data_IF_618712981841
#
_entry.id   IF_618712981841
#
_cell.length_a   1.000
_cell.length_b   1.000
_cell.length_c   1.000
_cell.angle_alpha   90.00
_cell.angle_beta   90.00
_cell.angle_gamma   90.00
#
_symmetry.space_group_name_H-M   'P 1'
#
loop_
_entity.id
_entity.type
_entity.pdbx_description
1 polymer ?
#
# COMPACT_ATOMS: atom_id res chain seq x y z
N UNK A 1 60.51 -37.33 -27.39
CA UNK A 1 59.90 -37.98 -26.10
C UNK A 1 58.84 -37.75 -25.85
N UNK A 2 57.64 -38.52 -26.61
CA UNK A 2 55.82 -38.60 -26.75
C UNK A 2 55.51 -38.87 -25.82
N UNK A 3 54.54 -38.40 -24.67
CA UNK A 3 54.00 -39.11 -23.97
C UNK A 3 52.20 -38.91 -24.35
N UNK A 4 51.64 -39.47 -24.89
CA UNK A 4 49.89 -39.70 -25.39
C UNK A 4 49.71 -39.94 -24.25
N UNK A 5 48.59 -39.42 -23.49
CA UNK A 5 47.17 -39.58 -22.77
C UNK A 5 45.91 -39.53 -23.52
N UNK A 6 45.83 -40.05 -24.50
CA UNK A 6 44.17 -40.41 -25.14
C UNK A 6 43.37 -41.00 -23.53
N UNK A 7 42.08 -40.35 -23.32
CA UNK A 7 41.17 -40.61 -22.30
C UNK A 7 41.69 -39.74 -21.06
N UNK A 8 41.12 -38.69 -20.78
CA UNK A 8 39.33 -38.49 -20.24
C UNK A 8 39.01 -37.33 -21.36
N UNK A 9 38.38 -37.89 -22.41
CA UNK A 9 37.06 -37.09 -22.97
C UNK A 9 36.06 -37.56 -22.98
N UNK A 10 35.40 -37.60 -21.39
CA UNK A 10 34.43 -38.23 -21.20
C UNK A 10 33.44 -37.83 -19.86
N UNK A 11 33.77 -36.55 -19.23
CA UNK A 11 32.70 -35.84 -18.60
C UNK A 11 32.79 -34.64 -18.95
N UNK A 12 32.28 -34.34 -20.11
CA UNK A 12 31.24 -33.27 -20.47
C UNK A 12 30.12 -33.53 -19.93
N UNK A 13 29.06 -32.60 -19.41
CA UNK A 13 27.63 -32.57 -19.49
C UNK A 13 27.67 -33.17 -17.60
N UNK A 14 27.86 -32.55 -17.00
CA UNK A 14 26.53 -32.07 -15.67
C UNK A 14 26.38 -31.11 -14.95
N UNK A 15 25.51 -30.55 -14.69
CA UNK A 15 25.35 -29.42 -13.76
C UNK A 15 25.60 -27.53 -14.35
N UNK A 16 25.10 -27.66 -15.55
CA UNK A 16 24.00 -26.21 -15.87
C UNK A 16 23.16 -26.12 -15.12
N UNK A 17 22.84 -25.19 -14.91
CA UNK A 17 21.80 -24.16 -14.18
C UNK A 17 21.83 -24.15 -12.85
N UNK A 18 22.70 -23.23 -12.46
CA UNK A 18 22.78 -21.72 -12.16
C UNK A 18 21.59 -20.80 -12.16
N UNK A 19 20.64 -21.33 -11.87
CA UNK A 19 18.99 -20.21 -12.63
C UNK A 19 18.82 -19.20 -11.51
N UNK A 20 19.04 -18.06 -11.34
CA UNK A 20 18.59 -16.89 -10.66
C UNK A 20 17.16 -16.92 -10.43
N UNK A 21 16.80 -17.88 -9.22
CA UNK A 21 15.10 -17.77 -9.19
C UNK A 21 15.36 -16.05 -8.86
N UNK A 22 14.59 -15.31 -9.70
CA UNK A 22 13.87 -14.30 -9.83
C UNK A 22 12.72 -14.70 -8.99
N UNK A 23 11.95 -14.15 -7.72
CA UNK A 23 10.77 -14.64 -7.34
C UNK A 23 10.17 -13.21 -7.94
N UNK A 24 8.98 -13.78 -9.31
CA UNK A 24 8.16 -12.85 -9.51
C UNK A 24 6.99 -13.21 -8.60
N UNK A 25 6.82 -12.86 -7.57
CA UNK A 25 5.25 -12.56 -7.15
C UNK A 25 4.98 -11.15 -7.40
N UNK A 26 4.03 -11.80 -9.22
CA UNK A 26 3.84 -10.79 -9.81
C UNK A 26 1.96 -11.27 -10.14
N UNK A 27 1.28 -11.88 -9.05
CA UNK A 27 0.30 -12.42 -9.24
C UNK A 27 -0.71 -11.97 -7.70
N UNK A 28 -0.28 -11.34 -6.65
CA UNK A 28 -0.76 -10.13 -6.06
C UNK A 28 -1.80 -8.74 -5.99
N UNK A 29 -1.07 -8.45 -6.91
CA UNK A 29 -1.02 -6.98 -7.45
C UNK A 29 -2.83 -6.77 -7.93
N UNK A 30 -3.40 -7.52 -8.78
CA UNK A 30 -4.67 -7.30 -9.54
C UNK A 30 -6.02 -7.01 -8.62
N UNK A 31 -5.65 -7.48 -7.15
CA UNK A 31 -7.20 -7.26 -6.43
C UNK A 31 -6.53 -5.67 -5.96
N UNK A 32 -5.38 -5.83 -5.06
CA UNK A 32 -5.10 -3.98 -4.60
C UNK A 32 -5.35 -2.67 -5.83
N UNK A 33 -4.55 -3.08 -7.33
CA UNK A 33 -4.04 -2.11 -8.36
C UNK A 33 -6.13 -1.91 -8.26
N UNK A 34 -6.92 -2.67 -8.84
CA UNK A 34 -8.13 -2.68 -8.99
C UNK A 34 -8.93 -1.75 -8.05
N UNK A 35 -9.16 -2.15 -6.90
CA UNK A 35 -9.64 -1.53 -5.96
C UNK A 35 -8.71 0.10 -5.68
N UNK A 36 -7.73 0.15 -6.10
CA UNK A 36 -7.16 1.86 -5.74
C UNK A 36 -7.87 2.66 -6.45
N UNK A 37 -8.17 1.58 -8.09
CA UNK A 37 -8.66 2.65 -9.46
C UNK A 37 -9.73 3.51 -8.83
N UNK A 38 -10.65 2.34 -8.20
CA UNK A 38 -12.35 3.33 -7.57
C UNK A 38 -11.99 4.30 -6.65
N UNK A 39 -10.86 4.59 -6.07
CA UNK A 39 -11.07 5.80 -5.29
C UNK A 39 -10.97 7.09 -5.83
N UNK A 40 -10.76 7.03 -6.93
CA UNK A 40 -10.98 8.40 -8.22
C UNK A 40 -11.91 8.69 -8.61
N UNK A 41 -13.81 7.68 -8.28
CA UNK A 41 -14.80 7.69 -8.21
C UNK A 41 -15.53 9.04 -7.79
N UNK A 42 -16.40 9.85 -8.40
CA UNK A 42 -16.98 11.12 -7.70
C UNK A 42 -17.79 10.27 -6.20
N UNK A 43 -18.53 9.67 -6.57
CA UNK A 43 -19.21 8.88 -5.61
C UNK A 43 -18.52 8.68 -4.29
N UNK A 44 -18.83 9.17 -3.00
CA UNK A 44 -18.51 8.65 -1.84
C UNK A 44 -18.60 7.65 -1.30
N UNK A 45 -19.51 6.82 -1.52
CA UNK A 45 -20.48 5.78 -1.51
C UNK A 45 -19.80 4.44 -2.14
N UNK A 46 -19.32 5.33 -3.55
CA UNK A 46 -18.23 3.73 -3.90
C UNK A 46 -17.34 4.12 -3.43
N UNK A 47 -16.65 5.19 -2.78
CA UNK A 47 -15.12 5.24 -2.18
C UNK A 47 -15.56 4.57 -0.66
N UNK A 48 -16.46 4.54 -0.15
CA UNK A 48 -16.74 4.05 1.31
C UNK A 48 -16.44 2.31 1.25
N UNK A 49 -16.95 2.02 0.16
CA UNK A 49 -16.67 0.48 -0.54
C UNK A 49 -15.51 0.13 -0.94
N UNK A 50 -15.05 1.00 -1.41
CA UNK A 50 -13.63 0.53 -1.58
C UNK A 50 -12.51 0.60 -0.79
N UNK A 51 -13.27 1.41 0.13
CA UNK A 51 -12.14 1.47 1.06
C UNK A 51 -11.87 0.58 2.21
N UNK A 52 -13.70 -0.53 2.52
CA UNK A 52 -13.63 -1.73 3.04
C UNK A 52 -12.84 -2.23 2.21
N UNK A 53 -12.69 -2.95 1.28
CA UNK A 53 -12.64 -3.57 -0.12
C UNK A 53 -10.83 -3.71 0.24
N UNK A 54 -10.25 -2.56 0.55
CA UNK A 54 -8.69 -2.42 0.49
C UNK A 54 -8.41 -2.38 1.67
N UNK A 55 -9.40 -2.22 2.72
CA UNK A 55 -9.07 -2.47 4.32
C UNK A 55 -9.34 -3.85 4.22
N UNK A 56 -10.00 -5.28 3.57
CA UNK A 56 -10.16 -6.72 3.95
C UNK A 56 -8.74 -7.27 3.22
N UNK A 57 -7.68 -6.55 2.33
CA UNK A 57 -6.21 -7.18 1.92
C UNK A 57 -5.47 -6.97 2.87
N UNK A 58 -4.31 -7.94 2.94
CA UNK A 58 -3.48 -8.27 3.93
C UNK A 58 -2.18 -8.06 2.78
N UNK A 59 -2.07 -6.14 2.51
CA UNK A 59 -1.12 -6.19 2.00
C UNK A 59 -0.20 -4.15 2.19
N UNK A 60 0.92 -4.58 2.79
CA UNK A 60 1.48 -2.89 3.48
C UNK A 60 1.29 -1.90 2.80
N UNK A 61 0.96 -2.00 1.35
CA UNK A 61 0.37 -0.63 1.08
C UNK A 61 -1.03 -0.24 1.23
N UNK A 62 -1.91 -0.86 2.14
CA UNK A 62 -3.41 -0.11 3.19
C UNK A 62 -2.92 0.67 3.70
N UNK A 63 -2.10 0.34 4.81
CA UNK A 63 -1.94 1.40 5.83
C UNK A 63 -2.09 3.01 4.94
N UNK A 64 -0.74 3.47 4.59
CA UNK A 64 -0.27 4.39 4.21
C UNK A 64 -1.13 4.83 3.21
N UNK A 65 -1.84 4.30 2.29
CA UNK A 65 -3.21 4.92 1.23
C UNK A 65 -4.11 5.30 2.32
N UNK A 66 -4.42 4.44 3.33
CA UNK A 66 -5.77 4.77 4.35
C UNK A 66 -5.29 6.13 5.27
N UNK A 67 -4.44 6.26 5.41
CA UNK A 67 -4.20 7.58 6.43
C UNK A 67 -3.46 8.53 5.63
N UNK A 68 -2.41 8.48 4.28
CA UNK A 68 -2.71 9.42 3.01
C UNK A 68 -4.11 10.38 2.59
N UNK A 69 -4.97 9.12 2.68
CA UNK A 69 -6.33 9.58 2.10
C UNK A 69 -7.33 10.37 3.10
N UNK A 70 -7.02 9.68 4.83
CA UNK A 70 -7.58 10.40 5.51
C UNK A 70 -6.45 12.05 6.18
N UNK A 71 -4.95 12.27 5.63
CA UNK A 71 -4.81 13.32 5.96
C UNK A 71 -5.38 14.34 5.10
N UNK A 72 -5.42 13.40 3.55
CA UNK A 72 -6.25 14.62 2.37
C UNK A 72 -4.98 14.42 1.71
N UNK A 73 -3.58 13.84 2.00
CA UNK A 73 -2.98 13.90 0.64
C UNK A 73 -3.06 12.95 -0.35
N UNK A 74 -3.84 12.06 -0.38
CA UNK A 74 -3.79 10.93 -1.70
C UNK A 74 -4.89 11.87 -2.76
N UNK A 75 -3.65 11.76 -4.07
CA UNK A 75 -4.07 12.63 -5.45
C UNK A 75 -4.11 11.25 -6.28
N UNK A 76 -4.98 12.01 -7.24
CA UNK A 76 -4.60 11.54 -8.93
C UNK A 76 -3.71 12.64 -9.81
N UNK A 77 -3.10 11.50 -11.12
CA UNK A 77 -2.35 12.67 -12.06
C UNK A 77 -3.99 12.65 -13.29
N UNK A 78 -3.98 13.99 -13.37
CA UNK A 78 -5.05 14.13 -14.47
C UNK A 78 -4.40 13.71 -15.69
N UNK A 79 -3.01 13.06 -16.40
CA UNK A 79 -2.88 12.48 -17.42
C UNK A 79 -3.38 11.34 -17.69
N UNK A 80 -3.40 10.53 -16.42
CA UNK A 80 -3.01 8.78 -16.72
C UNK A 80 -3.75 8.31 -15.34
N UNK A 81 -4.27 9.12 -15.00
CA UNK A 81 -5.07 8.77 -13.19
C UNK A 81 -4.62 8.24 -12.80
N UNK A 82 -2.97 7.90 -12.31
CA UNK A 82 -2.41 7.06 -11.48
C UNK A 82 -2.62 7.92 -10.00
N UNK A 83 -2.96 7.22 -9.08
CA UNK A 83 -3.02 7.74 -7.59
C UNK A 83 -1.78 7.29 -7.00
N UNK A 84 -1.59 8.75 -6.48
CA UNK A 84 -0.07 9.11 -6.20
C UNK A 84 -0.29 9.27 -4.45
N UNK A 85 0.42 9.62 -3.63
CA UNK A 85 1.11 10.71 -2.48
C UNK A 85 1.22 11.90 -2.79
N UNK A 86 0.94 12.71 -2.20
CA UNK A 86 1.45 14.56 -2.27
C UNK A 86 1.98 14.84 -1.28
N UNK A 87 3.17 15.12 -1.56
CA UNK A 87 3.98 16.32 -0.55
C UNK A 87 4.20 17.66 -0.72
N UNK A 88 4.43 18.49 0.00
CA UNK A 88 4.92 19.81 -0.58
C UNK A 88 5.57 19.94 -1.33
N UNK A 89 6.01 20.27 -2.37
CA UNK A 89 7.09 21.00 -2.93
C UNK A 89 7.54 22.31 -2.75
N UNK A 90 8.70 22.94 -3.24
CA UNK A 90 9.08 24.47 -3.71
C UNK A 90 8.23 25.45 -4.22
N UNK A 91 7.95 24.12 -5.88
CA UNK A 91 7.14 24.58 -6.64
C UNK A 91 6.06 24.54 -6.73
N UNK A 92 5.72 22.95 -6.59
CA UNK A 92 4.60 22.22 -6.43
C UNK A 92 4.15 21.65 -5.64
N UNK A 93 3.91 20.35 -5.91
CA UNK A 93 3.84 19.05 -5.25
C UNK A 93 4.71 17.91 -5.56
N UNK A 94 5.31 17.65 -4.69
CA UNK A 94 6.04 16.45 -5.29
C UNK A 94 5.11 15.35 -5.24
N UNK A 95 5.57 14.23 -5.90
CA UNK A 95 4.53 13.25 -5.91
C UNK A 95 5.17 11.93 -6.13
N UNK A 96 4.80 11.15 -5.58
CA UNK A 96 4.95 9.15 -5.03
C UNK A 96 4.06 8.20 -5.97
N UNK A 97 4.37 7.68 -6.79
CA UNK A 97 3.66 6.49 -6.93
C UNK A 97 3.23 5.74 -5.36
N UNK A 98 1.98 5.20 -5.79
CA UNK A 98 1.01 4.47 -5.10
C UNK A 98 1.51 2.81 -5.10
N UNK A 99 1.49 2.67 -6.28
CA UNK A 99 1.80 1.33 -6.17
C UNK A 99 2.98 0.61 -6.29
N UNK A 100 4.26 1.67 -6.60
CA UNK A 100 5.18 1.33 -7.35
C UNK A 100 5.88 1.85 -5.69
N UNK A 101 5.57 2.83 -4.87
CA UNK A 101 6.82 3.80 -4.36
C UNK A 101 7.82 4.60 -4.94
N UNK A 102 7.42 4.47 -5.98
CA UNK A 102 8.67 5.39 -7.00
C UNK A 102 8.58 7.26 -6.59
N UNK A 103 9.23 7.45 -6.14
CA UNK A 103 9.27 9.52 -6.46
C UNK A 103 9.14 9.57 -8.18
N UNK A 104 8.28 10.39 -8.73
CA UNK A 104 7.91 10.84 -10.22
C UNK A 104 8.24 12.13 -10.18
N UNK A 105 8.72 13.07 -8.91
CA UNK A 105 8.90 14.13 -9.07
C UNK A 105 8.19 15.32 -8.89
N UNK A 106 8.17 16.67 -8.81
CA UNK A 106 7.68 17.55 -8.91
C UNK A 106 6.69 18.00 -9.80
N UNK A 107 5.36 18.11 -9.70
CA UNK A 107 4.51 18.42 -10.76
C UNK A 107 3.62 19.79 -10.02
N UNK A 108 3.12 20.23 -11.35
CA UNK A 108 2.14 21.61 -11.17
C UNK A 108 0.81 21.11 -10.71
N UNK A 109 0.33 22.34 -9.40
CA UNK A 109 -0.98 21.74 -8.85
C UNK A 109 -1.87 21.92 -9.49
N UNK A 110 -2.20 21.85 -11.06
CA UNK A 110 -3.30 21.81 -11.57
C UNK A 110 -3.34 20.19 -12.57
N UNK A 111 -2.11 19.69 -12.43
CA UNK A 111 -1.63 18.52 -13.36
C UNK A 111 -2.18 17.10 -12.19
N UNK A 112 -2.20 17.69 -11.04
CA UNK A 112 -3.13 16.54 -9.71
C UNK A 112 -4.04 16.87 -9.28
N UNK A 113 -5.28 16.11 -8.80
CA UNK A 113 -6.41 16.46 -8.17
C UNK A 113 -6.51 15.15 -6.97
N UNK A 114 -7.07 15.92 -6.02
CA UNK A 114 -7.63 15.43 -4.71
C UNK A 114 -8.44 14.52 -4.53
N UNK A 115 -8.06 13.42 -3.92
CA UNK A 115 -9.01 12.22 -3.70
C UNK A 115 -9.87 12.72 -2.35
N UNK A 116 -10.89 13.82 -2.75
CA UNK A 116 -11.87 14.26 -1.83
C UNK A 116 -12.24 13.44 -0.86
N UNK A 117 -12.81 13.51 0.03
CA UNK A 117 -13.23 12.90 1.14
C UNK A 117 -14.29 13.78 2.32
N UNK A 118 -15.31 13.27 2.66
CA UNK A 118 -16.08 13.43 3.47
C UNK A 118 -16.25 13.14 5.11
N UNK A 119 -16.92 13.62 5.57
CA UNK A 119 -16.71 13.24 7.18
C UNK A 119 -17.29 11.78 7.68
N UNK A 120 -18.57 11.24 7.01
CA UNK A 120 -18.29 9.95 6.81
C UNK A 120 -17.02 8.61 6.57
N UNK A 121 -16.76 9.09 5.25
CA UNK A 121 -15.62 8.50 4.92
C UNK A 121 -14.35 8.56 5.85
N UNK A 122 -13.98 9.83 6.21
CA UNK A 122 -13.01 10.50 7.35
C UNK A 122 -13.21 8.93 8.62
N UNK A 123 -14.51 9.18 9.01
CA UNK A 123 -14.63 8.65 10.43
C UNK A 123 -14.38 6.78 9.71
N UNK A 124 -14.84 6.38 8.94
CA UNK A 124 -15.25 4.83 8.62
C UNK A 124 -13.01 4.93 8.21
N UNK A 125 -12.31 5.37 7.81
CA UNK A 125 -10.95 5.41 7.55
C UNK A 125 -10.37 5.62 8.99
N UNK A 126 -10.41 6.42 9.97
CA UNK A 126 -10.05 6.05 11.63
C UNK A 126 -10.03 4.48 11.98
N UNK A 127 -11.69 4.31 11.91
CA UNK A 127 -11.74 3.22 12.53
C UNK A 127 -11.07 1.40 12.20
N UNK A 128 -10.77 1.88 10.67
CA UNK A 128 -10.32 0.87 10.22
C UNK A 128 -8.57 0.70 10.02
N UNK A 129 -8.31 2.09 10.22
CA UNK A 129 -6.77 2.22 10.22
C UNK A 129 -6.35 1.99 12.14
N UNK A 130 -7.06 2.50 13.22
CA UNK A 130 -6.84 1.96 14.15
C UNK A 130 -7.18 0.20 13.99
N UNK A 131 -7.94 -0.44 13.78
CA UNK A 131 -8.09 -1.91 13.93
C UNK A 131 -6.69 -2.65 13.17
N UNK A 132 -6.29 -1.51 12.24
CA UNK A 132 -5.40 -2.59 11.53
C UNK A 132 -3.98 -2.30 12.32
N UNK A 133 -3.72 -1.27 12.58
CA UNK A 133 -2.73 -0.85 14.65
C UNK A 133 -2.60 -1.59 15.21
N UNK A 134 -3.95 -1.76 16.12
CA UNK A 134 -4.26 -2.71 17.43
C UNK A 134 -4.19 -4.15 16.83
N UNK A 135 -4.09 -4.36 15.83
CA UNK A 135 -3.96 -6.21 15.26
C UNK A 135 -2.82 -5.98 14.29
N UNK A 136 -1.71 -5.16 14.53
CA UNK A 136 -0.31 -5.10 14.14
C UNK A 136 0.20 -6.56 15.14
N UNK A 137 0.99 -7.03 14.39
CA UNK A 137 2.26 -8.11 14.81
C UNK A 137 3.42 -7.11 16.20
N UNK A 138 3.58 -5.83 15.33
CA UNK A 138 4.65 -5.05 16.12
C UNK A 138 3.89 -4.52 17.44
N UNK A 139 4.01 -4.95 18.94
CA UNK A 139 3.36 -4.27 20.17
C UNK A 139 3.68 -2.40 19.86
N UNK A 140 4.66 -2.08 19.87
CA UNK A 140 4.92 -0.52 19.71
C UNK A 140 3.61 -0.01 18.42
N UNK A 141 3.71 -0.91 17.67
CA UNK A 141 2.31 0.21 16.89
C UNK A 141 0.71 -0.23 17.43
N UNK A 142 0.72 -1.57 18.36
CA UNK A 142 -0.47 -1.79 18.27
C UNK A 142 -0.22 -0.69 20.32
N UNK A 143 0.45 -0.38 20.67
CA UNK A 143 0.57 0.80 22.39
C UNK A 143 0.05 1.77 21.74
N UNK A 144 0.36 2.53 20.84
CA UNK A 144 0.48 3.56 20.41
C UNK A 144 -1.15 3.93 19.78
N UNK A 145 -1.74 2.60 19.07
CA UNK A 145 -2.83 2.89 18.91
C UNK A 145 -3.82 2.49 19.60
N UNK A 146 -3.91 1.76 20.63
CA UNK A 146 -4.59 1.77 22.04
C UNK A 146 -4.06 3.71 22.39
N UNK A 147 -3.11 3.91 23.07
CA UNK A 147 -2.34 5.69 23.46
C UNK A 147 -3.75 6.51 22.35
N UNK A 148 -3.54 6.49 21.45
CA UNK A 148 -4.55 7.35 20.64
C UNK A 148 -5.75 7.52 20.62
N UNK A 149 -6.38 6.01 20.53
CA UNK A 149 -7.81 5.87 21.00
C UNK A 149 -8.06 6.40 22.16
N UNK A 150 -7.28 6.42 23.73
CA UNK A 150 -7.69 6.93 24.79
C UNK A 150 -7.57 8.08 24.66
N UNK A 151 -6.63 8.84 23.91
CA UNK A 151 -6.96 10.40 23.94
C UNK A 151 -8.20 10.87 23.29
N UNK A 152 -8.70 10.09 22.27
CA UNK A 152 -9.68 10.63 21.57
C UNK A 152 -10.75 9.80 21.20
N UNK A 153 -11.49 9.29 22.77
CA UNK A 153 -12.48 8.06 22.60
C UNK A 153 -13.73 8.62 21.88
N UNK A 154 -14.03 7.62 20.94
CA UNK A 154 -15.63 7.50 19.98
C UNK A 154 -16.45 6.52 20.12
N UNK A 155 -17.60 6.41 20.24
CA UNK A 155 -17.93 5.00 19.95
C UNK A 155 -17.50 4.39 18.44
N UNK A 156 -17.29 5.11 17.65
CA UNK A 156 -16.90 4.45 16.02
C UNK A 156 -15.98 3.33 16.46
N UNK A 157 -15.30 3.24 17.67
CA UNK A 157 -14.00 2.68 18.08
C UNK A 157 -14.42 1.19 18.36
N UNK A 158 -15.72 1.10 19.43
CA UNK A 158 -16.15 0.09 20.33
C UNK A 158 -15.95 -1.29 19.54
N UNK A 159 -16.40 -1.22 18.29
CA UNK A 159 -15.97 -3.04 17.77
C UNK A 159 -14.84 -2.95 17.49
N UNK A 160 -13.92 -2.11 17.00
CA UNK A 160 -12.80 -2.78 16.57
C UNK A 160 -11.60 -3.12 18.16
N UNK A 161 -12.27 -1.79 19.33
CA UNK A 161 -11.40 -2.56 20.47
C UNK A 161 -11.87 -3.48 21.04
N UNK A 162 -13.06 -4.31 21.17
CA UNK A 162 -13.83 -5.39 21.02
C UNK A 162 -12.86 -6.83 20.02
N UNK A 163 -13.04 -6.19 18.55
CA UNK A 163 -12.52 -7.41 18.03
C UNK A 163 -10.81 -7.37 18.62
N UNK A 164 -10.12 -6.45 18.80
CA UNK A 164 -9.07 -6.15 19.23
C UNK A 164 -8.64 -6.98 20.56
N UNK A 165 -9.56 -7.26 21.77
CA UNK A 165 -9.26 -7.67 22.96
C UNK A 165 -9.91 -9.01 22.96
N UNK A 166 -10.46 -9.59 22.25
CA UNK A 166 -11.16 -10.94 21.61
C UNK A 166 -10.50 -12.01 21.24
N UNK A 167 -8.86 -11.18 20.84
CA UNK A 167 -7.64 -11.88 19.92
C UNK A 167 -6.92 -12.31 20.19
#
# INVERSE_FOLDING_TARGET
MMKQYWGVLLVLLNIMCVAPVWAQNADESTGFESLIGELTTSSFKKKAKAVEAIAALDDERVLPVMEAMLAGDLYYQKSDEKIVFKADGESGYLITDVLTGTELGEVGKREVKKIATNNRLRKQLRTQIAGYKLLSKKPEIRLAAADDLIKTPSPEFLQVLQTAIDR
#
